data_IF_306575090778
#
_entry.id   IF_306575090778
#
_cell.length_a   1.000
_cell.length_b   1.000
_cell.length_c   1.000
_cell.angle_alpha   90.00
_cell.angle_beta   90.00
_cell.angle_gamma   90.00
#
_symmetry.space_group_name_H-M   'P 1'
#
loop_
_entity.id
_entity.type
_entity.pdbx_description
1 polymer ?
#
# COMPACT_ATOMS: atom_id res chain seq x y z
N UNK A 1 -48.26 15.63 38.60
CA UNK A 1 -47.11 16.41 38.67
C UNK A 1 -45.72 16.60 39.39
N UNK A 2 -45.66 15.90 40.47
CA UNK A 2 -44.83 15.68 40.80
C UNK A 2 -43.11 14.17 40.06
N UNK A 3 -44.58 13.07 39.39
CA UNK A 3 -44.10 12.18 39.06
C UNK A 3 -42.75 12.42 37.77
N UNK A 4 -43.23 13.96 36.80
CA UNK A 4 -42.35 14.41 35.66
C UNK A 4 -41.22 15.06 36.47
N UNK A 5 -40.93 15.28 37.32
CA UNK A 5 -40.27 16.26 38.08
C UNK A 5 -38.77 15.10 38.49
N UNK A 6 -39.15 13.94 39.27
CA UNK A 6 -38.25 13.12 39.39
C UNK A 6 -37.64 12.41 38.34
N UNK A 7 -38.23 11.74 37.18
CA UNK A 7 -37.79 11.47 36.07
C UNK A 7 -36.93 12.39 35.28
N UNK A 8 -36.92 13.78 35.17
CA UNK A 8 -35.96 15.14 34.87
C UNK A 8 -34.80 14.77 35.93
N UNK A 9 -35.27 14.75 37.12
CA UNK A 9 -33.79 14.73 37.95
C UNK A 9 -33.00 13.38 37.59
N UNK A 10 -33.44 12.45 37.75
CA UNK A 10 -32.93 10.95 37.22
C UNK A 10 -32.37 10.91 35.97
N UNK A 11 -32.92 11.92 34.48
CA UNK A 11 -32.06 11.67 33.43
C UNK A 11 -30.93 13.35 33.83
N UNK A 12 -31.28 14.05 34.90
CA UNK A 12 -30.58 14.64 34.78
C UNK A 12 -28.98 14.24 35.44
N UNK A 13 -29.02 13.23 36.20
CA UNK A 13 -28.15 12.71 37.17
C UNK A 13 -27.60 11.66 36.35
N UNK A 14 -28.23 10.90 35.65
CA UNK A 14 -27.70 10.03 34.56
C UNK A 14 -27.10 11.11 33.75
N UNK A 15 -27.31 11.94 32.74
CA UNK A 15 -26.49 13.06 32.17
C UNK A 15 -25.05 13.17 32.85
N UNK A 16 -24.84 13.80 33.96
CA UNK A 16 -24.10 14.32 34.72
C UNK A 16 -23.07 13.02 35.17
N UNK A 17 -23.51 11.54 35.60
CA UNK A 17 -22.43 10.24 35.96
C UNK A 17 -22.06 9.72 34.70
N UNK A 18 -22.68 10.14 33.33
CA UNK A 18 -22.18 9.72 32.26
C UNK A 18 -21.41 10.28 31.39
N UNK A 19 -21.30 11.92 32.08
CA UNK A 19 -19.57 12.60 31.38
C UNK A 19 -18.73 12.05 31.32
N UNK A 20 -17.72 11.46 30.42
CA UNK A 20 -16.44 11.05 30.55
C UNK A 20 -15.84 12.33 30.71
N UNK A 21 -14.11 12.23 31.84
CA UNK A 21 -13.83 13.25 31.93
C UNK A 21 -12.85 13.67 31.09
N UNK A 22 -12.67 15.50 31.07
CA UNK A 22 -12.96 16.00 29.55
C UNK A 22 -11.44 15.48 29.01
N UNK A 23 -10.15 14.77 29.27
CA UNK A 23 -9.12 14.15 28.96
C UNK A 23 -9.58 13.01 28.00
N UNK A 24 -10.85 12.37 28.38
CA UNK A 24 -11.09 11.31 27.72
C UNK A 24 -12.37 11.41 26.96
N UNK A 25 -12.93 12.42 26.61
CA UNK A 25 -13.78 12.93 25.73
C UNK A 25 -13.14 13.48 24.63
N UNK A 26 -11.90 14.41 25.55
CA UNK A 26 -10.76 15.20 23.99
C UNK A 26 -10.48 13.77 23.44
N UNK A 27 -9.98 12.71 24.19
CA UNK A 27 -9.15 11.21 23.38
C UNK A 27 -10.16 10.86 22.46
N UNK A 28 -11.30 10.83 22.28
CA UNK A 28 -12.38 10.54 21.53
C UNK A 28 -12.61 11.21 20.54
N UNK A 29 -12.76 12.29 20.82
CA UNK A 29 -12.91 13.15 19.69
C UNK A 29 -11.36 13.22 18.61
N UNK A 30 -10.62 13.40 19.28
CA UNK A 30 -9.34 13.19 18.17
C UNK A 30 -9.49 12.19 17.80
N UNK A 31 -9.74 11.07 18.46
CA UNK A 31 -9.55 9.85 17.54
C UNK A 31 -10.38 9.40 16.13
N UNK A 32 -12.10 9.77 16.77
CA UNK A 32 -13.11 10.19 15.60
C UNK A 32 -12.55 11.14 14.30
N UNK A 33 -11.91 12.71 14.98
CA UNK A 33 -11.28 13.53 14.21
C UNK A 33 -10.47 13.09 13.50
N UNK A 34 -9.67 11.74 13.15
CA UNK A 34 -8.02 11.20 12.53
C UNK A 34 -9.38 10.18 11.44
N UNK A 35 -10.03 9.79 12.35
CA UNK A 35 -10.68 8.46 11.23
C UNK A 35 -11.77 9.54 10.46
N UNK A 36 -12.52 10.07 10.70
CA UNK A 36 -13.36 11.02 9.28
C UNK A 36 -12.45 11.88 8.61
N UNK A 37 -11.11 11.97 8.95
CA UNK A 37 -10.20 13.04 7.82
C UNK A 37 -9.81 11.93 7.03
N UNK A 38 -9.56 10.65 7.16
CA UNK A 38 -9.01 9.43 6.65
C UNK A 38 -10.30 9.05 5.49
N UNK A 39 -11.70 9.03 6.25
CA UNK A 39 -12.99 8.58 5.34
C UNK A 39 -13.02 9.74 3.96
N UNK A 40 -12.65 11.26 4.50
CA UNK A 40 -13.03 11.97 3.36
C UNK A 40 -12.03 12.04 2.45
N UNK A 41 -10.59 11.22 2.40
CA UNK A 41 -9.68 11.24 1.20
C UNK A 41 -10.32 9.75 0.48
N UNK A 42 -11.24 9.09 1.21
CA UNK A 42 -11.64 7.83 -0.15
C UNK A 42 -11.49 7.76 -1.02
N UNK A 43 -10.25 7.92 -2.45
CA UNK A 43 -10.42 7.57 -3.28
C UNK A 43 -11.50 6.49 -4.28
N UNK A 44 -11.95 6.88 -5.42
CA UNK A 44 -12.58 6.09 -6.13
C UNK A 44 -11.92 4.63 -6.28
N UNK A 45 -12.68 3.31 -6.82
CA UNK A 45 -11.18 2.16 -6.74
C UNK A 45 -10.70 2.63 -8.31
N UNK A 46 -9.87 2.28 -8.35
CA UNK A 46 -9.12 2.34 -9.60
C UNK A 46 -9.43 0.73 -10.68
N UNK A 47 -9.67 0.90 -11.58
CA UNK A 47 -10.04 0.21 -12.31
C UNK A 47 -9.17 -0.48 -12.87
N UNK A 48 -7.71 -0.15 -12.11
CA UNK A 48 -6.48 -0.79 -12.86
C UNK A 48 -5.64 -1.59 -11.82
N UNK A 49 -4.52 -2.79 -12.49
CA UNK A 49 -3.55 -3.35 -12.03
C UNK A 49 -3.20 -3.04 -10.45
N UNK A 50 -2.96 -3.28 -9.69
CA UNK A 50 -2.17 -2.71 -8.52
C UNK A 50 -0.66 -3.44 -8.35
N UNK A 51 0.51 -3.25 -8.58
CA UNK A 51 1.05 -4.63 -7.83
C UNK A 51 1.35 -4.61 -6.47
N UNK A 52 1.25 -3.96 -5.63
CA UNK A 52 1.27 -4.86 -3.71
C UNK A 52 0.34 -5.40 -4.18
N UNK A 53 -1.30 -5.19 -4.81
CA UNK A 53 -2.16 -6.49 -4.56
C UNK A 53 -2.68 -7.72 -4.94
N UNK A 54 -1.50 -7.73 -5.87
CA UNK A 54 -1.67 -8.99 -6.93
C UNK A 54 -1.32 -10.43 -6.20
N UNK A 55 -2.22 -10.83 -5.13
CA UNK A 55 -2.16 -11.61 -4.35
C UNK A 55 -2.84 -12.87 -4.51
N UNK A 56 -4.00 -12.04 -5.00
CA UNK A 56 -5.08 -13.14 -5.32
C UNK A 56 -5.58 -12.87 -6.55
N UNK A 57 -6.02 -13.19 -7.97
CA UNK A 57 -6.57 -12.91 -9.15
C UNK A 57 -8.00 -12.50 -8.63
N UNK A 58 -8.95 -13.25 -7.84
CA UNK A 58 -9.96 -13.03 -7.41
C UNK A 58 -10.42 -11.20 -6.92
N UNK A 59 -9.42 -11.31 -6.31
CA UNK A 59 -8.95 -9.75 -5.73
C UNK A 59 -9.12 -8.63 -6.91
N UNK A 60 -7.80 -8.86 -7.96
CA UNK A 60 -7.57 -8.21 -8.71
C UNK A 60 -8.73 -8.22 -9.93
N UNK A 61 -9.65 -9.50 -10.53
CA UNK A 61 -10.48 -8.93 -10.67
C UNK A 61 -11.85 -8.25 -10.44
N UNK A 62 -11.86 -8.31 -9.36
CA UNK A 62 -13.16 -7.27 -8.66
C UNK A 62 -12.55 -5.74 -9.09
N UNK A 63 -11.55 -6.01 -9.04
CA UNK A 63 -10.52 -4.26 -8.59
C UNK A 63 -10.95 -3.96 -10.03
N UNK A 64 -10.75 -4.71 -11.15
CA UNK A 64 -10.90 -4.61 -12.57
C UNK A 64 -12.42 -4.10 -13.15
N UNK A 65 -12.93 -4.62 -12.85
CA UNK A 65 -14.53 -4.39 -13.11
C UNK A 65 -14.79 -3.85 -12.37
N UNK A 66 -14.49 -3.16 -11.24
CA UNK A 66 -15.04 -1.56 -10.57
C UNK A 66 -15.66 -2.10 -9.34
N UNK A 67 -15.68 -3.21 -8.73
CA UNK A 67 -16.65 -3.36 -7.47
C UNK A 67 -15.96 -2.89 -6.70
N UNK A 68 -16.87 -2.01 -6.35
CA UNK A 68 -16.74 -1.19 -4.92
C UNK A 68 -16.32 -2.17 -3.72
N UNK A 69 -14.94 -1.56 -3.08
CA UNK A 69 -14.46 -2.45 -1.52
C UNK A 69 -15.39 -2.13 -0.43
N UNK A 70 -15.06 -2.60 0.36
CA UNK A 70 -15.68 -3.25 1.47
C UNK A 70 -15.47 -1.91 2.30
N UNK A 71 -16.43 -1.32 2.90
CA UNK A 71 -16.43 -0.02 3.61
C UNK A 71 -15.67 -0.48 4.75
N UNK A 72 -14.55 -0.16 4.71
CA UNK A 72 -13.63 -0.27 6.15
C UNK A 72 -13.16 1.07 7.03
N UNK A 73 -14.15 0.90 7.64
CA UNK A 73 -13.72 2.57 8.88
C UNK A 73 -12.37 2.30 9.38
N UNK A 74 -11.54 2.57 9.07
CA UNK A 74 -10.00 2.87 8.99
C UNK A 74 -10.20 3.75 10.48
N UNK A 75 -9.41 2.29 11.17
CA UNK A 75 -9.44 2.72 12.98
C UNK A 75 -8.27 3.95 12.76
N UNK A 76 -8.58 4.79 14.03
CA UNK A 76 -7.23 5.95 13.99
C UNK A 76 -6.00 5.53 14.37
N UNK A 77 -5.80 4.03 14.43
CA UNK A 77 -4.74 3.20 14.93
C UNK A 77 -3.92 2.85 13.37
N UNK A 78 -4.53 2.14 12.58
CA UNK A 78 -4.64 1.70 11.30
C UNK A 78 -3.97 3.23 10.37
N UNK A 79 -4.88 4.35 10.51
CA UNK A 79 -4.43 5.56 10.09
C UNK A 79 -3.13 5.86 10.44
N UNK A 80 -2.95 5.72 11.90
CA UNK A 80 -1.63 6.41 12.46
C UNK A 80 -0.65 5.54 12.09
N UNK A 81 -0.55 4.23 11.61
CA UNK A 81 0.50 3.30 10.68
C UNK A 81 0.62 3.73 9.25
N UNK A 82 -0.17 3.93 8.86
CA UNK A 82 0.15 4.30 7.37
C UNK A 82 0.78 5.39 7.39
N UNK A 83 0.21 6.59 8.11
CA UNK A 83 1.23 7.89 8.00
C UNK A 83 2.44 7.85 8.52
N UNK A 84 2.51 7.22 9.47
CA UNK A 84 3.86 6.97 10.09
C UNK A 84 4.94 5.84 9.09
N UNK A 85 4.14 5.22 8.55
CA UNK A 85 5.00 4.61 7.46
C UNK A 85 5.27 5.46 5.91
N UNK A 86 4.53 6.45 6.06
CA UNK A 86 4.42 7.69 4.81
C UNK A 86 5.77 8.63 5.26
N UNK A 87 5.70 9.10 6.64
CA UNK A 87 6.79 10.10 6.87
C UNK A 87 7.90 9.33 6.80
N UNK A 88 8.44 7.92 7.14
CA UNK A 88 9.63 7.43 7.76
C UNK A 88 9.91 7.19 5.99
N UNK A 89 9.29 6.40 4.85
CA UNK A 89 9.48 6.54 3.37
C UNK A 89 10.56 8.11 3.33
N UNK A 90 9.72 9.17 3.71
CA UNK A 90 10.29 10.73 2.70
C UNK A 90 11.10 10.90 3.39
N UNK A 91 11.48 10.61 4.58
CA UNK A 91 12.96 10.30 5.53
C UNK A 91 13.86 9.53 5.04
N UNK A 92 13.58 8.62 4.78
CA UNK A 92 14.77 7.65 3.94
C UNK A 92 14.81 8.11 2.44
N UNK A 93 14.00 8.50 1.58
CA UNK A 93 14.28 8.75 0.19
C UNK A 93 15.20 10.03 0.37
N UNK A 94 14.88 10.98 1.27
CA UNK A 94 15.42 12.23 1.30
C UNK A 94 17.26 11.93 1.77
N UNK A 95 17.62 10.92 3.21
CA UNK A 95 18.33 10.60 3.19
C UNK A 95 19.35 9.38 1.88
N UNK A 96 18.53 8.98 1.28
CA UNK A 96 19.74 8.30 0.08
C UNK A 96 19.58 9.24 -1.55
N UNK A 97 18.38 10.74 -1.30
CA UNK A 97 19.18 11.63 -1.95
C UNK A 97 20.48 12.08 -1.79
N UNK A 98 20.40 12.36 -0.28
CA UNK A 98 21.99 13.09 0.51
C UNK A 98 23.04 12.43 0.40
N UNK A 99 23.20 10.84 -0.12
CA UNK A 99 24.04 9.86 0.33
C UNK A 99 25.27 10.38 -0.63
N UNK A 100 25.12 11.33 -2.63
CA UNK A 100 25.77 11.79 -3.06
C UNK A 100 26.86 12.89 -2.54
N UNK A 101 25.97 13.81 -1.93
CA UNK A 101 26.30 14.91 -1.49
C UNK A 101 27.56 14.47 0.02
N UNK A 102 27.04 13.84 0.63
CA UNK A 102 27.94 12.75 1.73
C UNK A 102 29.44 12.03 1.49
N UNK A 103 29.58 11.82 0.02
CA UNK A 103 30.97 11.34 -0.78
C UNK A 103 30.32 9.48 -1.18
N UNK A 104 29.09 9.34 -0.68
CA UNK A 104 28.91 7.96 -1.10
C UNK A 104 29.11 8.00 -2.83
N UNK A 105 29.14 6.34 -3.32
CA UNK A 105 29.11 6.56 -4.56
C UNK A 105 26.97 6.02 -4.96
N UNK A 106 26.72 6.66 -4.54
CA UNK A 106 25.15 6.41 -4.53
C UNK A 106 24.44 7.74 -5.15
N UNK A 107 23.65 7.70 -6.08
CA UNK A 107 22.66 8.94 -6.82
C UNK A 107 21.22 8.39 -6.94
N UNK A 108 20.19 8.85 -6.33
CA UNK A 108 18.85 9.02 -6.23
C UNK A 108 18.90 9.55 -7.61
N UNK A 109 17.71 9.04 -8.56
CA UNK A 109 16.98 9.20 -9.79
C UNK A 109 15.73 9.22 -9.44
N UNK A 110 15.63 10.53 -9.70
CA UNK A 110 13.60 10.91 -9.84
C UNK A 110 13.25 9.85 -11.01
N UNK A 111 12.35 9.12 -10.91
CA UNK A 111 11.85 8.35 -11.58
C UNK A 111 11.07 8.97 -13.02
N UNK A 112 10.72 10.24 -12.93
CA UNK A 112 10.26 10.87 -13.58
C UNK A 112 11.17 11.17 -15.24
N UNK A 113 12.47 11.75 -14.09
CA UNK A 113 13.22 11.42 -15.16
C UNK A 113 14.44 10.35 -15.74
N UNK A 114 14.04 9.16 -15.40
CA UNK A 114 14.36 7.90 -15.69
C UNK A 114 13.85 7.64 -16.28
N UNK A 115 12.22 7.56 -16.23
CA UNK A 115 11.15 7.37 -17.74
C UNK A 115 11.53 7.97 -18.80
N UNK A 116 11.73 9.36 -18.73
CA UNK A 116 11.83 9.99 -19.86
C UNK A 116 13.29 9.87 -20.42
N UNK A 117 13.77 10.08 -19.70
CA UNK A 117 15.89 9.84 -20.65
C UNK A 117 15.50 8.02 -20.85
N UNK A 118 15.29 6.99 -20.59
CA UNK A 118 15.27 5.39 -21.16
C UNK A 118 14.04 5.56 -22.02
N UNK A 119 12.96 6.49 -22.18
CA UNK A 119 12.05 6.69 -23.67
C UNK A 119 11.43 4.98 -23.17
N UNK A 120 10.83 5.03 -22.03
CA UNK A 120 9.87 4.29 -21.32
C UNK A 120 8.51 4.50 -22.23
N UNK A 121 8.40 4.43 -23.57
CA UNK A 121 6.52 4.99 -23.98
C UNK A 121 5.71 4.19 -23.36
N UNK A 122 6.11 3.28 -22.72
CA UNK A 122 4.71 2.39 -22.23
C UNK A 122 4.16 2.99 -20.91
N UNK A 123 4.96 3.77 -20.13
CA UNK A 123 4.69 4.46 -18.87
C UNK A 123 4.01 5.37 -18.96
N UNK A 124 3.10 5.98 -18.71
CA UNK A 124 2.71 7.63 -18.57
C UNK A 124 2.97 7.46 -16.50
N UNK A 125 3.41 9.32 -16.55
CA UNK A 125 3.37 9.95 -15.45
C UNK A 125 1.85 10.96 -15.58
N UNK A 126 1.42 9.83 -14.44
CA UNK A 126 -0.12 10.66 -13.76
C UNK A 126 0.12 11.54 -13.31
N UNK A 127 0.69 11.93 -11.88
CA UNK A 127 1.39 12.79 -11.18
C UNK A 127 2.17 12.53 -10.25
N UNK A 128 3.01 13.52 -10.22
CA UNK A 128 4.03 13.70 -8.86
C UNK A 128 4.13 14.44 -7.40
N UNK A 129 4.13 14.03 -6.52
CA UNK A 129 4.29 13.99 -4.99
C UNK A 129 5.59 14.09 -3.98
N UNK A 130 6.16 15.11 -4.11
CA UNK A 130 7.29 15.04 -3.45
C UNK A 130 8.62 14.57 -4.30
N UNK A 131 9.02 12.87 -4.05
CA UNK A 131 9.81 11.96 -4.15
C UNK A 131 8.91 11.18 -4.67
N UNK A 132 7.62 11.07 -4.04
CA UNK A 132 6.53 9.75 -5.03
C UNK A 132 6.37 10.06 -6.71
N UNK A 133 6.46 9.49 -7.45
CA UNK A 133 5.70 9.23 -8.68
C UNK A 133 5.11 8.41 -9.06
N UNK A 134 3.29 8.72 -9.49
CA UNK A 134 2.49 7.83 -10.02
C UNK A 134 2.66 7.74 -11.32
N UNK A 135 2.67 6.15 -11.70
CA UNK A 135 3.28 5.58 -13.21
C UNK A 135 1.50 4.77 -13.61
N UNK A 136 1.22 5.02 -14.66
CA UNK A 136 0.55 4.33 -15.07
C UNK A 136 1.23 3.25 -16.34
N UNK A 137 1.19 2.23 -16.45
CA UNK A 137 1.70 0.95 -17.80
C UNK A 137 0.44 0.63 -18.47
N UNK A 138 0.22 0.98 -19.89
CA UNK A 138 -0.66 1.33 -20.83
C UNK A 138 -0.77 -0.29 -21.34
N UNK A 139 0.32 -1.03 -21.38
CA UNK A 139 -0.08 -1.92 -21.86
C UNK A 139 -0.38 -2.82 -21.17
N UNK A 140 -0.16 -2.92 -19.87
CA UNK A 140 -0.38 -3.91 -18.47
C UNK A 140 -1.91 -3.47 -17.36
N UNK A 141 -2.41 -2.40 -18.44
CA UNK A 141 -3.43 -1.78 -17.48
C UNK A 141 -3.05 -1.32 -15.80
N UNK A 142 -1.89 -1.12 -15.17
CA UNK A 142 -1.06 -1.33 -14.11
C UNK A 142 -1.03 0.14 -13.43
N UNK A 143 -1.19 0.47 -12.52
CA UNK A 143 -1.33 1.52 -11.46
C UNK A 143 -0.38 1.36 -10.58
N UNK A 144 0.73 2.34 -10.38
CA UNK A 144 1.98 1.92 -9.23
C UNK A 144 2.64 2.95 -8.82
N UNK A 145 3.01 3.35 -7.76
CA UNK A 145 4.14 4.29 -7.29
C UNK A 145 5.25 3.66 -6.82
N UNK A 146 6.59 3.79 -7.31
CA UNK A 146 7.62 3.22 -6.84
C UNK A 146 8.17 4.49 -5.64
N UNK A 147 9.37 3.71 -5.02
CA UNK A 147 10.19 4.34 -3.81
C UNK A 147 11.38 5.31 -4.52
N UNK A 148 11.46 4.78 -5.45
CA UNK A 148 12.63 5.40 -6.30
C UNK A 148 13.47 4.52 -6.98
N UNK A 149 14.48 4.76 -7.73
CA UNK A 149 15.41 4.60 -8.36
C UNK A 149 16.62 5.05 -7.81
N UNK A 150 17.95 3.96 -7.75
CA UNK A 150 19.44 4.65 -7.72
C UNK A 150 20.62 3.58 -8.30
N UNK A 151 21.37 4.75 -8.78
CA UNK A 151 22.57 4.55 -9.24
C UNK A 151 23.48 3.88 -8.35
N UNK A 152 23.80 2.82 -7.82
CA UNK A 152 24.87 2.02 -6.16
C UNK A 152 25.97 1.85 -7.32
N UNK A 153 27.30 2.55 -6.76
CA UNK A 153 28.19 1.26 -7.21
C UNK A 153 28.44 1.30 -9.03
N UNK A 154 28.01 2.25 -10.15
CA UNK A 154 27.48 2.34 -11.06
C UNK A 154 26.65 1.28 -11.69
N UNK A 155 25.69 0.75 -10.72
CA UNK A 155 24.77 -0.28 -11.29
C UNK A 155 23.09 0.56 -10.88
N UNK A 156 22.26 0.21 -11.77
CA UNK A 156 20.66 0.88 -11.62
C UNK A 156 20.19 -0.22 -10.50
N UNK A 157 19.44 0.15 -9.38
CA UNK A 157 18.41 -0.88 -8.96
C UNK A 157 17.24 0.26 -8.59
N UNK A 158 15.83 -1.04 -8.17
CA UNK A 158 14.95 -0.05 -8.54
C UNK A 158 14.94 -0.09 -6.15
N UNK A 159 14.77 0.70 -5.73
CA UNK A 159 14.39 1.25 -4.18
C UNK A 159 12.97 0.65 -4.10
N UNK A 160 12.92 0.11 -3.14
CA UNK A 160 11.70 -0.09 -2.42
C UNK A 160 11.71 -0.38 -0.93
N UNK A 161 10.97 0.79 -0.43
CA UNK A 161 10.72 1.07 1.53
C UNK A 161 10.07 -0.02 1.63
N UNK A 162 9.82 -0.66 3.15
CA UNK A 162 9.31 -0.95 3.86
C UNK A 162 8.87 -0.68 5.19
N UNK A 163 7.93 -0.55 6.00
CA UNK A 163 8.11 -0.23 7.06
C UNK A 163 7.07 -1.49 7.83
N UNK A 164 7.99 -1.51 8.72
CA UNK A 164 7.07 -2.99 9.57
C UNK A 164 7.33 -3.05 10.85
N UNK A 165 6.65 -3.83 11.96
CA UNK A 165 6.38 -3.37 13.20
C UNK A 165 7.96 -4.46 14.00
N UNK A 166 7.85 -4.23 15.40
CA UNK A 166 9.44 -4.44 15.61
C UNK A 166 9.97 -6.28 15.56
N UNK A 167 8.70 -6.94 15.91
CA UNK A 167 8.60 -8.34 15.83
C UNK A 167 8.69 -9.05 14.52
N UNK A 168 8.07 -8.28 13.64
CA UNK A 168 8.09 -8.70 12.33
C UNK A 168 9.39 -8.22 11.33
N UNK A 169 9.95 -7.43 11.92
CA UNK A 169 11.35 -6.60 11.62
C UNK A 169 12.60 -7.91 12.12
N UNK A 170 12.27 -7.95 13.31
CA UNK A 170 13.01 -8.86 14.06
C UNK A 170 13.58 -10.17 13.23
N UNK A 171 12.24 -11.09 12.90
CA UNK A 171 12.15 -11.68 12.21
C UNK A 171 12.45 -11.94 11.00
N UNK A 172 12.82 -10.82 10.11
CA UNK A 172 13.13 -10.65 8.53
C UNK A 172 14.60 -11.15 8.36
N UNK A 173 14.17 -12.23 7.53
CA UNK A 173 15.67 -12.51 6.85
C UNK A 173 16.25 -12.45 5.85
N UNK A 174 14.50 -12.35 4.85
CA UNK A 174 14.68 -11.92 3.40
C UNK A 174 13.62 -11.09 2.98
N UNK A 175 13.59 -11.04 1.65
CA UNK A 175 11.93 -10.21 1.29
C UNK A 175 10.86 -11.24 1.60
N UNK A 176 9.91 -10.74 1.91
CA UNK A 176 8.46 -10.76 1.84
C UNK A 176 7.91 -11.42 0.55
N UNK A 177 7.26 -12.58 0.48
CA UNK A 177 6.88 -12.97 -0.38
C UNK A 177 5.50 -12.35 -1.19
N UNK A 178 5.01 -11.72 -0.36
CA UNK A 178 3.79 -10.82 -0.66
C UNK A 178 4.38 -9.68 -1.31
N UNK A 179 5.64 -8.90 -1.72
CA UNK A 179 6.11 -8.36 -2.04
C UNK A 179 6.57 -8.45 -3.76
N UNK A 180 6.96 -10.27 -3.97
CA UNK A 180 7.46 -10.49 -5.41
C UNK A 180 7.09 -10.01 -6.31
N UNK A 181 5.51 -10.16 -6.41
CA UNK A 181 4.53 -9.14 -7.79
C UNK A 181 4.57 -7.98 -7.68
N UNK A 182 5.12 -7.13 -6.67
CA UNK A 182 5.69 -5.70 -6.83
C UNK A 182 6.43 -5.72 -7.61
N UNK A 183 7.61 -6.20 -6.93
CA UNK A 183 8.96 -6.18 -7.37
C UNK A 183 9.13 -6.22 -8.98
N UNK A 184 8.58 -7.36 -9.30
CA UNK A 184 8.09 -8.24 -10.79
C UNK A 184 8.04 -7.29 -11.70
N UNK A 185 6.73 -6.66 -11.57
CA UNK A 185 5.84 -5.52 -11.83
C UNK A 185 6.94 -4.10 -12.14
N UNK A 186 7.83 -3.70 -11.25
CA UNK A 186 8.75 -2.93 -11.27
C UNK A 186 9.48 -2.73 -11.96
N UNK A 187 10.16 -4.26 -12.03
CA UNK A 187 11.45 -4.87 -13.26
C UNK A 187 10.92 -4.67 -14.79
N UNK A 188 9.27 -5.14 -14.71
CA UNK A 188 8.92 -4.98 -16.29
C UNK A 188 8.79 -3.68 -16.56
N UNK A 189 8.53 -2.85 -16.04
CA UNK A 189 8.04 -1.25 -16.28
C UNK A 189 9.54 -0.87 -16.41
N UNK A 190 10.70 -0.51 -15.60
CA UNK A 190 11.34 0.06 -15.62
C UNK A 190 12.44 -1.08 -16.47
N UNK A 191 12.26 -2.45 -16.53
CA UNK A 191 13.43 -2.67 -17.27
C UNK A 191 14.60 -3.19 -16.71
N UNK A 192 14.52 -3.09 -15.49
CA UNK A 192 15.87 -3.54 -14.24
C UNK A 192 15.60 -4.93 -13.40
N UNK A 193 16.27 -5.26 -13.49
CA UNK A 193 15.98 -6.76 -12.72
C UNK A 193 16.36 -7.26 -11.48
N UNK A 194 16.89 -6.07 -10.60
CA UNK A 194 17.49 -5.67 -9.06
C UNK A 194 16.67 -4.58 -8.61
N UNK A 195 15.75 -5.11 -7.32
CA UNK A 195 15.21 -4.50 -6.60
C UNK A 195 15.34 -4.64 -5.46
N UNK A 196 16.40 -3.12 -5.04
CA UNK A 196 16.92 -3.12 -3.79
C UNK A 196 15.88 -2.92 -2.32
N UNK A 197 15.27 -4.05 -1.53
CA UNK A 197 14.10 -3.79 -0.95
C UNK A 197 15.62 -2.98 0.84
N UNK A 198 14.52 -2.08 1.00
CA UNK A 198 15.13 -1.32 2.83
C UNK A 198 13.75 -1.98 3.39
N UNK A 199 14.17 -2.48 4.27
CA UNK A 199 13.07 -2.88 5.47
C UNK A 199 13.32 -2.27 6.85
N UNK A 200 12.14 -1.15 7.41
CA UNK A 200 12.41 -0.25 8.15
C UNK A 200 11.71 -0.83 9.70
N UNK A 201 11.98 -0.91 10.92
CA UNK A 201 11.16 -0.76 11.83
C UNK A 201 10.91 0.35 12.55
N UNK A 202 9.37 0.48 12.55
CA UNK A 202 8.18 1.52 12.84
C UNK A 202 8.70 2.29 14.43
N UNK A 203 9.49 1.18 15.07
CA UNK A 203 9.42 1.34 16.45
C UNK A 203 10.68 1.54 16.74
N UNK A 204 11.82 0.86 16.68
CA UNK A 204 12.87 1.27 16.87
C UNK A 204 13.98 1.68 15.72
N UNK A 205 13.48 2.29 14.75
CA UNK A 205 13.88 2.99 13.27
C UNK A 205 15.52 2.45 12.65
N UNK A 206 15.61 0.62 13.05
CA UNK A 206 16.64 0.18 12.64
C UNK A 206 15.96 -0.36 11.18
N UNK A 207 17.01 -0.49 10.24
CA UNK A 207 17.51 -1.07 8.78
C UNK A 207 18.00 -2.60 8.38
N UNK A 208 17.12 -3.33 8.00
CA UNK A 208 17.79 -4.34 6.66
C UNK A 208 17.71 -4.15 5.73
N UNK A 209 18.52 -4.49 4.57
CA UNK A 209 18.37 -4.48 3.24
C UNK A 209 18.19 -6.17 2.41
N UNK A 210 17.92 -6.42 1.48
CA UNK A 210 17.91 -7.34 0.94
C UNK A 210 17.77 -6.79 -0.79
N UNK A 211 18.56 -8.03 -1.77
CA UNK A 211 18.44 -7.77 -2.83
C UNK A 211 17.73 -8.66 -3.47
N UNK A 212 16.96 -8.60 -4.17
CA UNK A 212 16.04 -9.24 -4.89
C UNK A 212 15.54 -8.97 -6.10
N UNK A 213 16.16 -10.51 -7.16
CA UNK A 213 17.12 -10.32 -8.41
C UNK A 213 15.47 -10.95 -9.39
N UNK A 214 15.06 -9.79 -10.10
CA UNK A 214 13.77 -10.58 -10.66
C UNK A 214 13.98 -11.46 -11.97
N UNK A 215 13.62 -12.62 -12.54
CA UNK A 215 13.90 -13.84 -13.64
C UNK A 215 12.64 -13.19 -14.90
N UNK A 216 13.45 -13.62 -15.72
CA UNK A 216 12.14 -13.77 -16.69
C UNK A 216 11.06 -14.99 -16.78
N UNK A 217 11.53 -15.91 -16.14
CA UNK A 217 10.05 -16.53 -15.71
C UNK A 217 9.04 -15.97 -14.63
N UNK A 218 9.80 -14.99 -13.70
CA UNK A 218 9.18 -14.45 -12.41
C UNK A 218 8.03 -12.91 -13.52
N UNK A 219 8.80 -12.64 -14.95
CA UNK A 219 7.96 -11.67 -15.46
C UNK A 219 7.11 -12.37 -16.39
N UNK A 220 7.40 -13.48 -16.75
CA UNK A 220 6.35 -14.20 -17.72
C UNK A 220 5.20 -14.94 -16.57
N UNK A 221 5.06 -15.22 -15.38
CA UNK A 221 4.62 -15.57 -14.78
C UNK A 221 3.37 -14.48 -14.75
N UNK A 222 4.06 -13.25 -14.02
CA UNK A 222 3.11 -12.01 -13.75
C UNK A 222 2.44 -11.48 -15.33
N UNK A 223 3.19 -11.68 -16.14
CA UNK A 223 2.09 -11.52 -17.64
C UNK A 223 0.92 -12.55 -17.61
N UNK A 224 1.24 -13.50 -17.47
CA UNK A 224 0.01 -14.51 -17.18
C UNK A 224 -1.20 -14.39 -16.30
N UNK A 225 -0.30 -14.46 -15.47
CA UNK A 225 -1.63 -13.76 -14.15
C UNK A 225 -2.57 -12.41 -14.60
N UNK A 226 -1.79 -11.52 -15.42
CA UNK A 226 -2.80 -10.68 -15.95
C UNK A 226 -3.71 -10.98 -17.12
N UNK A 227 -2.99 -11.86 -17.87
CA UNK A 227 -3.99 -12.27 -18.95
C UNK A 227 -4.93 -13.34 -18.54
N UNK A 228 -4.69 -13.96 -17.70
CA UNK A 228 -6.09 -14.84 -17.14
C UNK A 228 -7.34 -13.76 -16.27
N UNK A 229 -6.39 -12.94 -15.60
CA UNK A 229 -7.69 -12.15 -14.97
C UNK A 229 -8.22 -11.32 -16.08
N UNK A 230 -7.65 -10.73 -17.06
CA UNK A 230 -8.39 -10.59 -18.22
C UNK A 230 -9.35 -11.49 -19.12
N UNK A 231 -8.88 -12.44 -19.11
CA UNK A 231 -10.26 -13.51 -19.43
C UNK A 231 -11.50 -13.28 -18.70
N UNK A 232 -11.18 -13.81 -17.27
CA UNK A 232 -12.50 -13.57 -16.21
C UNK A 232 -13.08 -12.26 -16.39
N UNK A 233 -12.42 -11.10 -16.67
CA UNK A 233 -12.58 -9.85 -16.78
C UNK A 233 -13.77 -9.84 -18.19
N UNK A 234 -13.27 -10.21 -19.56
CA UNK A 234 -13.92 -10.37 -20.56
C UNK A 234 -14.91 -11.44 -20.82
N UNK A 235 -15.18 -12.70 -20.10
CA UNK A 235 -16.41 -13.89 -20.24
C UNK A 235 -17.02 -13.20 -18.83
N UNK A 236 -17.02 -11.91 -17.55
CA UNK A 236 -17.82 -11.93 -16.65
C UNK A 236 -18.01 -13.00 -15.89
N UNK A 237 -16.95 -13.49 -15.73
CA UNK A 237 -16.87 -14.87 -14.87
C UNK A 237 -16.24 -14.64 -13.64
N UNK A 238 -16.33 -14.42 -12.57
CA UNK A 238 -15.63 -14.58 -11.30
C UNK A 238 -14.48 -15.55 -10.90
N UNK A 239 -13.21 -15.31 -11.42
CA UNK A 239 -12.36 -16.49 -10.73
C UNK A 239 -12.64 -17.30 -9.74
N UNK A 240 -11.96 -18.75 -9.88
CA UNK A 240 -12.44 -19.57 -8.70
C UNK A 240 -11.67 -18.80 -7.27
N UNK A 241 -12.19 -19.30 -6.38
CA UNK A 241 -11.07 -18.82 -4.63
C UNK A 241 -10.00 -19.78 -4.97
N UNK A 242 -8.14 -18.95 -5.17
CA UNK A 242 -7.78 -19.46 -5.04
C UNK A 242 -7.51 -20.40 -3.61
N UNK A 243 -7.27 -21.90 -3.71
CA UNK A 243 -6.78 -22.48 -2.67
C UNK A 243 -5.38 -22.10 -1.71
N UNK A 244 -4.69 -21.59 -2.22
CA UNK A 244 -2.99 -21.05 -1.92
C UNK A 244 -3.06 -20.21 -1.44
N UNK A 245 -4.20 -19.16 -1.09
CA UNK A 245 -3.86 -17.81 -0.93
C UNK A 245 -4.02 -17.90 1.20
N UNK A 246 -3.06 -17.17 1.51
CA UNK A 246 -2.82 -16.90 2.86
C UNK A 246 -3.77 -16.55 3.68
N UNK A 247 -4.75 -17.08 4.72
CA UNK A 247 -5.82 -16.38 5.81
C UNK A 247 -5.51 -14.87 5.98
N UNK A 248 -4.12 -14.43 5.71
CA UNK A 248 -3.64 -13.41 5.84
C UNK A 248 -4.26 -12.53 4.62
N UNK A 249 -4.00 -12.99 3.48
CA UNK A 249 -4.37 -11.97 2.65
C UNK A 249 -6.07 -11.76 2.23
N UNK A 250 -6.86 -13.07 2.48
CA UNK A 250 -7.98 -12.51 3.20
C UNK A 250 -8.50 -12.32 4.19
N UNK A 251 -7.78 -12.04 5.28
CA UNK A 251 -8.58 -11.65 5.99
C UNK A 251 -8.69 -9.85 6.03
N UNK A 252 -7.53 -9.10 5.16
CA UNK A 252 -7.17 -7.82 4.73
C UNK A 252 -7.76 -7.42 3.58
N UNK A 253 -8.45 -8.33 2.35
CA UNK A 253 -9.53 -7.84 1.64
C UNK A 253 -10.08 -7.04 1.36
N UNK A 254 -10.28 -5.97 0.32
CA UNK A 254 -11.10 -5.55 0.73
C UNK A 254 -12.41 -5.74 -0.29
N UNK A 255 -12.62 -7.02 -0.87
CA UNK A 255 -13.60 -7.22 -1.38
C UNK A 255 -14.23 -8.80 -0.69
N UNK A 256 -13.66 -8.94 0.63
CA UNK A 256 -13.94 -10.11 0.99
C UNK A 256 -15.69 -10.39 1.32
N UNK A 257 -16.59 -9.76 1.69
CA UNK A 257 -18.12 -9.81 1.43
C UNK A 257 -18.61 -9.99 0.42
N UNK A 258 -18.04 -9.49 -0.90
CA UNK A 258 -18.36 -9.68 -2.20
C UNK A 258 -17.60 -11.24 -2.03
N UNK A 259 -16.72 -11.27 -2.20
CA UNK A 259 -16.12 -12.84 -2.61
C UNK A 259 -16.92 -13.90 -1.52
N UNK A 260 -17.23 -13.78 -0.74
CA UNK A 260 -18.46 -14.62 0.22
C UNK A 260 -19.51 -14.97 -0.55
N UNK A 261 -20.19 -13.88 -1.05
CA UNK A 261 -21.26 -14.28 -2.41
C UNK A 261 -21.20 -15.26 -3.28
N UNK A 262 -20.22 -14.67 -3.39
CA UNK A 262 -19.68 -15.43 -5.44
C UNK A 262 -19.30 -16.53 -4.90
N UNK A 263 -19.94 -17.81 -5.00
CA UNK A 263 -19.48 -19.25 -4.96
C UNK A 263 -18.82 -19.47 -5.36
#
# INVERSE_FOLDING_TARGET
>A
VARNSLKNVFRLIDSVQNQLPPEQDFLNDLKRSIEMTDEKNNRLPSKTYKPSGMNCIRQSYYQIIGIEPDKSSSSYTLVGICNSGTDIHIRIQTAVEQMKDNGMDCEYIDVSTFVNQRNLTDLEIVSKNGMETKLYHKKLNMSFMCDGIIRYKGKYYILELKTENSYKFMNRKDVDPSHYNQATAYSLAFGLDDVLFVYISRDVLDMKSFMFHVTDEMRENLKNYISECDSYVSNKIAPPKPESVERKTCNYCNYKSRCKKDK
#
